data_IF_769197948626
#
_entry.id   IF_769197948626
#
_cell.length_a   1.000
_cell.length_b   1.000
_cell.length_c   1.000
_cell.angle_alpha   90.00
_cell.angle_beta   90.00
_cell.angle_gamma   90.00
#
_symmetry.space_group_name_H-M   'P 1'
#
loop_
_entity.id
_entity.type
_entity.pdbx_description
1 polymer ?
#
# COMPACT_ATOMS: atom_id res chain seq x y z
N UNK A 1 -38.91 -19.05 -28.12
CA UNK A 1 -38.06 -20.17 -28.29
C UNK A 1 -37.38 -19.95 -27.89
N UNK A 2 -36.47 -20.12 -26.90
CA UNK A 2 -36.96 -20.67 -25.63
C UNK A 2 -36.27 -22.08 -25.53
N UNK A 3 -35.69 -22.32 -24.66
CA UNK A 3 -35.54 -23.83 -24.67
C UNK A 3 -34.98 -24.98 -25.12
N UNK A 4 -34.00 -25.53 -24.70
CA UNK A 4 -33.82 -26.69 -23.04
C UNK A 4 -31.88 -27.04 -23.18
N UNK A 5 -31.39 -26.74 -21.89
CA UNK A 5 -30.80 -28.09 -20.83
C UNK A 5 -30.67 -29.13 -21.32
N UNK A 6 -30.12 -29.99 -21.66
CA UNK A 6 -29.15 -30.38 -20.33
C UNK A 6 -27.89 -31.53 -21.07
N UNK A 7 -27.28 -31.71 -20.73
CA UNK A 7 -26.68 -32.54 -19.02
C UNK A 7 -25.04 -32.44 -19.02
N UNK A 8 -24.63 -33.06 -17.42
CA UNK A 8 -23.44 -33.43 -16.42
C UNK A 8 -22.60 -33.92 -17.55
N UNK A 9 -21.29 -33.91 -17.04
CA UNK A 9 -19.95 -34.88 -16.77
C UNK A 9 -19.18 -34.03 -16.23
N UNK A 10 -19.01 -34.80 -15.25
CA UNK A 10 -17.29 -34.38 -14.28
C UNK A 10 -16.37 -34.50 -15.00
N UNK A 11 -14.59 -33.90 -14.62
CA UNK A 11 -13.68 -34.65 -14.72
C UNK A 11 -13.09 -33.22 -13.75
N UNK A 12 -11.62 -33.77 -13.39
CA UNK A 12 -10.44 -33.30 -12.63
C UNK A 12 -9.39 -32.08 -13.38
N UNK A 13 -8.90 -31.74 -13.16
CA UNK A 13 -7.71 -30.56 -12.97
C UNK A 13 -7.27 -29.67 -11.95
N UNK A 14 -6.32 -30.41 -11.35
CA UNK A 14 -5.36 -29.72 -10.70
C UNK A 14 -4.72 -28.67 -10.83
N UNK A 15 -5.04 -28.01 -9.62
CA UNK A 15 -4.20 -26.83 -8.52
C UNK A 15 -2.38 -26.69 -7.84
N UNK A 16 -1.43 -26.22 -9.10
CA UNK A 16 -0.15 -26.43 -8.95
C UNK A 16 -0.02 -25.58 -7.77
N UNK A 17 0.03 -26.09 -6.39
CA UNK A 17 1.12 -25.07 -5.38
C UNK A 17 2.59 -25.48 -5.69
N UNK A 18 3.52 -24.77 -5.78
CA UNK A 18 4.77 -24.21 -5.81
C UNK A 18 5.04 -24.89 -4.22
N UNK A 19 6.50 -25.56 -4.43
CA UNK A 19 7.25 -26.37 -3.67
C UNK A 19 8.20 -25.04 -2.71
N UNK A 20 7.57 -24.76 -1.55
CA UNK A 20 8.52 -24.12 -0.70
C UNK A 20 9.48 -25.10 0.31
N UNK A 21 10.38 -25.68 0.00
CA UNK A 21 11.25 -26.41 1.01
C UNK A 21 12.07 -25.70 2.18
N UNK A 22 11.89 -25.86 3.25
CA UNK A 22 12.59 -25.61 4.32
C UNK A 22 12.81 -26.27 4.94
N UNK A 23 14.55 -26.59 4.55
CA UNK A 23 14.89 -27.55 5.98
C UNK A 23 15.38 -27.79 7.06
N UNK A 24 15.16 -28.39 7.42
CA UNK A 24 14.83 -28.83 9.12
C UNK A 24 15.93 -29.87 9.54
N UNK A 25 16.60 -30.34 8.76
CA UNK A 25 17.72 -31.39 9.88
C UNK A 25 18.95 -31.16 9.90
N UNK A 26 19.54 -30.70 11.45
CA UNK A 26 20.46 -30.88 11.99
C UNK A 26 20.41 -30.10 13.18
N UNK A 27 20.75 -31.48 14.05
CA UNK A 27 21.39 -31.43 15.19
C UNK A 27 19.95 -31.73 16.60
N UNK A 28 19.99 -32.78 17.21
CA UNK A 28 20.60 -33.37 17.96
C UNK A 28 20.24 -35.05 18.16
N UNK A 29 21.74 -36.13 17.64
CA UNK A 29 21.02 -37.16 17.86
C UNK A 29 22.48 -37.42 19.19
N UNK A 30 21.70 -37.44 20.46
CA UNK A 30 22.27 -38.58 21.68
C UNK A 30 21.24 -38.48 22.96
N UNK A 31 21.32 -39.32 23.28
CA UNK A 31 21.52 -40.12 23.75
C UNK A 31 20.04 -41.30 23.77
N UNK A 32 20.83 -42.68 23.23
CA UNK A 32 20.23 -43.90 23.11
C UNK A 32 20.39 -44.43 24.29
N UNK A 33 19.70 -45.08 25.34
CA UNK A 33 20.27 -46.15 26.30
C UNK A 33 20.38 -45.72 27.77
N UNK A 34 19.25 -46.02 28.74
CA UNK A 34 18.65 -46.53 29.97
C UNK A 34 17.75 -47.78 30.07
N UNK A 35 17.78 -48.77 30.04
CA UNK A 35 16.78 -49.92 30.61
C UNK A 35 15.49 -50.04 30.45
N UNK A 36 15.10 -50.66 29.39
CA UNK A 36 13.96 -51.58 29.39
C UNK A 36 13.42 -51.43 31.16
N UNK A 37 12.29 -51.41 31.04
CA UNK A 37 11.09 -52.32 32.12
C UNK A 37 9.84 -51.82 31.66
N UNK A 38 9.25 -52.74 31.09
CA UNK A 38 7.86 -52.68 30.80
C UNK A 38 6.99 -51.97 32.19
N UNK A 39 6.07 -51.56 32.10
CA UNK A 39 5.46 -51.76 32.80
C UNK A 39 4.01 -51.81 31.74
N UNK A 40 3.48 -52.79 32.23
CA UNK A 40 2.49 -53.45 31.32
C UNK A 40 1.03 -52.31 31.59
N UNK A 41 0.48 -52.09 30.38
CA UNK A 41 -0.68 -51.41 30.28
C UNK A 41 -1.94 -51.43 30.90
N UNK A 42 -1.89 -52.58 31.56
CA UNK A 42 -2.38 -52.80 32.61
C UNK A 42 -2.44 -52.51 34.27
N UNK A 43 -1.82 -51.15 34.46
CA UNK A 43 -0.97 -50.64 35.47
C UNK A 43 -2.21 -48.88 35.44
N UNK A 44 -2.07 -48.60 33.96
CA UNK A 44 -2.73 -47.18 33.91
C UNK A 44 -4.15 -47.59 33.74
N UNK A 45 -5.03 -48.64 33.37
CA UNK A 45 -6.02 -49.03 33.32
C UNK A 45 -6.64 -49.57 34.86
N UNK A 46 -5.82 -49.75 36.23
CA UNK A 46 -6.17 -50.07 37.14
C UNK A 46 -6.24 -48.46 37.75
N UNK A 47 -5.66 -47.55 37.87
CA UNK A 47 -5.75 -46.14 38.39
C UNK A 47 -7.26 -45.91 37.17
N UNK A 48 -7.61 -46.26 36.28
CA UNK A 48 -9.41 -45.61 35.42
C UNK A 48 -10.12 -45.85 36.13
N UNK A 49 -9.86 -47.34 36.29
CA UNK A 49 -10.85 -48.14 37.12
C UNK A 49 -11.26 -48.08 38.56
N UNK A 50 -10.33 -47.51 39.10
CA UNK A 50 -10.47 -47.03 40.68
C UNK A 50 -11.54 -46.10 40.83
N UNK A 51 -11.53 -44.75 39.71
CA UNK A 51 -12.24 -43.55 39.75
C UNK A 51 -13.50 -43.84 39.22
N UNK A 52 -14.26 -45.36 38.35
CA UNK A 52 -15.58 -45.44 38.17
C UNK A 52 -15.98 -46.75 38.95
N UNK A 53 -15.15 -47.41 39.82
CA UNK A 53 -15.79 -48.51 40.67
C UNK A 53 -16.32 -47.77 41.98
N UNK A 54 -15.83 -46.71 42.45
CA UNK A 54 -16.27 -46.22 43.67
C UNK A 54 -17.91 -45.18 43.72
N UNK A 55 -18.07 -45.17 41.94
CA UNK A 55 -19.66 -44.00 41.72
C UNK A 55 -21.33 -45.34 42.11
N UNK A 56 -21.13 -46.78 41.65
CA UNK A 56 -21.97 -47.67 41.94
C UNK A 56 -21.97 -48.59 43.62
N UNK A 57 -21.46 -48.15 44.66
CA UNK A 57 -21.52 -48.36 45.86
C UNK A 57 -21.81 -47.69 47.35
N UNK A 58 -22.37 -46.61 46.50
CA UNK A 58 -22.52 -44.92 47.35
C UNK A 58 -24.19 -45.66 46.83
N UNK A 59 -24.78 -46.29 46.54
CA UNK A 59 -26.41 -46.11 46.68
C UNK A 59 -26.88 -47.52 47.68
N UNK A 60 -26.46 -47.40 48.35
CA UNK A 60 -26.84 -48.36 49.94
C UNK A 60 -26.26 -47.67 50.95
N UNK A 61 -27.15 -47.26 51.99
CA UNK A 61 -26.98 -46.97 53.00
C UNK A 61 -25.97 -45.35 53.70
N UNK A 62 -27.09 -44.42 54.38
CA UNK A 62 -26.63 -43.56 54.89
C UNK A 62 -25.52 -43.65 55.89
N UNK A 63 -24.40 -43.05 56.11
CA UNK A 63 -23.68 -42.37 56.76
C UNK A 63 -22.79 -40.94 56.44
N UNK A 64 -23.77 -40.36 56.88
CA UNK A 64 -23.46 -38.85 57.54
C UNK A 64 -21.60 -38.77 57.71
N UNK A 65 -20.85 -38.94 57.08
CA UNK A 65 -19.18 -39.42 57.87
C UNK A 65 -19.03 -37.78 57.44
N UNK A 66 -18.17 -37.06 58.26
CA UNK A 66 -17.66 -35.78 57.37
C UNK A 66 -16.24 -36.01 56.56
N UNK A 67 -16.05 -37.18 56.38
CA UNK A 67 -15.17 -37.45 55.19
C UNK A 67 -15.61 -37.26 53.82
N UNK A 68 -16.75 -37.41 53.64
CA UNK A 68 -17.47 -37.73 52.10
C UNK A 68 -18.11 -35.80 51.88
N UNK A 69 -18.35 -35.29 53.14
CA UNK A 69 -18.63 -33.87 52.97
C UNK A 69 -17.90 -33.40 52.23
N UNK A 70 -16.21 -33.20 53.02
CA UNK A 70 -15.15 -32.87 52.65
C UNK A 70 -14.96 -33.20 51.11
N UNK A 71 -14.89 -34.20 50.48
CA UNK A 71 -14.45 -34.96 49.19
C UNK A 71 -15.62 -34.18 48.19
N UNK A 72 -16.80 -33.81 49.00
CA UNK A 72 -17.93 -33.47 47.71
C UNK A 72 -17.60 -31.60 47.76
N UNK A 73 -17.29 -31.17 49.01
CA UNK A 73 -16.48 -29.81 48.75
C UNK A 73 -15.91 -29.70 48.06
N UNK A 74 -14.88 -30.40 47.58
CA UNK A 74 -13.71 -30.31 47.42
C UNK A 74 -13.64 -30.21 45.93
N UNK A 75 -14.97 -30.95 45.75
CA UNK A 75 -15.11 -31.44 43.86
C UNK A 75 -15.86 -30.20 43.55
N UNK A 76 -16.93 -29.85 44.30
CA UNK A 76 -17.56 -28.49 44.09
C UNK A 76 -16.30 -27.43 43.83
N UNK A 77 -15.93 -27.12 44.64
CA UNK A 77 -14.86 -26.30 44.97
C UNK A 77 -14.26 -25.62 44.13
N UNK A 78 -13.92 -27.30 43.15
CA UNK A 78 -12.33 -27.35 42.44
C UNK A 78 -13.30 -26.94 41.08
N UNK A 79 -14.24 -27.29 40.74
CA UNK A 79 -15.46 -27.13 39.98
C UNK A 79 -15.86 -25.96 39.61
N UNK A 80 -15.65 -24.92 40.55
CA UNK A 80 -16.17 -23.61 40.51
C UNK A 80 -14.67 -22.77 39.79
N UNK A 81 -13.55 -23.31 40.68
CA UNK A 81 -12.56 -22.58 40.39
C UNK A 81 -12.06 -22.75 38.61
N UNK A 82 -12.08 -24.09 38.34
CA UNK A 82 -12.22 -24.71 37.04
C UNK A 82 -13.17 -23.20 35.50
N UNK A 83 -14.33 -23.09 36.66
CA UNK A 83 -15.37 -22.18 35.63
C UNK A 83 -14.25 -21.15 35.54
N UNK A 84 -14.08 -20.64 36.47
CA UNK A 84 -13.79 -18.99 36.67
C UNK A 84 -12.63 -19.00 35.78
N UNK A 85 -11.70 -20.05 35.76
CA UNK A 85 -10.23 -20.11 34.76
C UNK A 85 -10.92 -20.26 33.56
N UNK A 86 -11.71 -20.47 33.03
CA UNK A 86 -12.62 -20.79 31.73
C UNK A 86 -13.26 -19.33 31.46
N UNK A 87 -13.83 -18.66 32.44
CA UNK A 87 -14.13 -17.07 32.05
C UNK A 87 -12.89 -16.46 32.13
N UNK A 88 -12.30 -16.54 33.10
CA UNK A 88 -10.73 -15.76 32.92
C UNK A 88 -10.02 -15.89 31.30
N UNK A 89 -9.83 -17.04 30.48
CA UNK A 89 -9.36 -17.44 29.51
C UNK A 89 -10.23 -16.82 28.63
N UNK A 90 -11.62 -17.31 28.40
CA UNK A 90 -12.36 -16.41 27.58
C UNK A 90 -12.68 -14.76 27.29
N UNK A 91 -12.57 -14.53 28.33
CA UNK A 91 -11.99 -12.88 28.39
C UNK A 91 -10.98 -12.67 28.08
N UNK A 92 -9.32 -13.25 28.16
CA UNK A 92 -8.64 -12.50 27.87
C UNK A 92 -8.14 -13.28 26.03
N UNK A 93 -8.62 -14.23 25.75
CA UNK A 93 -9.03 -14.66 23.75
C UNK A 93 -10.20 -13.30 23.54
N UNK A 94 -11.23 -13.03 23.76
CA UNK A 94 -11.66 -11.50 23.59
C UNK A 94 -11.19 -10.50 23.39
N UNK A 95 -10.19 -10.02 24.21
CA UNK A 95 -9.19 -9.44 24.33
C UNK A 95 -8.28 -9.45 23.44
N UNK A 96 -7.78 -10.31 23.14
CA UNK A 96 -6.42 -10.85 22.05
C UNK A 96 -7.17 -10.12 20.56
N UNK A 97 -8.29 -11.15 20.41
CA UNK A 97 -9.00 -11.11 19.24
C UNK A 97 -9.20 -9.53 18.85
N UNK A 98 -10.08 -8.63 19.60
CA UNK A 98 -10.52 -7.80 19.68
C UNK A 98 -8.79 -6.69 19.27
N UNK A 99 -7.86 -6.81 20.13
CA UNK A 99 -6.57 -6.27 19.66
C UNK A 99 -5.61 -6.29 18.33
N UNK A 100 -5.95 -7.64 17.93
CA UNK A 100 -5.59 -8.41 16.50
C UNK A 100 -6.76 -7.16 15.35
N UNK A 101 -8.03 -7.24 15.39
CA UNK A 101 -8.66 -5.89 14.69
C UNK A 101 -8.08 -4.32 14.80
N UNK A 102 -8.12 -4.08 15.80
CA UNK A 102 -7.65 -3.08 15.78
C UNK A 102 -6.03 -2.94 15.09
N UNK A 103 -5.12 -3.86 15.47
CA UNK A 103 -3.96 -4.05 14.37
C UNK A 103 -3.85 -4.21 13.20
N UNK A 104 -4.98 -4.91 12.66
CA UNK A 104 -5.11 -4.72 11.19
C UNK A 104 -6.60 -3.73 10.64
N UNK A 105 -7.10 -2.72 11.60
CA UNK A 105 -7.03 -1.33 10.96
C UNK A 105 -6.03 -0.90 10.81
N UNK A 106 -5.18 -0.79 11.54
CA UNK A 106 -4.13 0.13 11.46
C UNK A 106 -3.02 -0.04 10.35
N UNK A 107 -2.87 -1.40 10.60
CA UNK A 107 -2.04 -1.91 9.02
C UNK A 107 -2.97 -1.31 8.18
N UNK A 108 -4.29 -1.32 7.36
CA UNK A 108 -4.73 -0.81 6.09
C UNK A 108 -4.73 0.41 6.28
N UNK A 109 -4.59 1.14 7.20
CA UNK A 109 -4.37 2.74 7.31
C UNK A 109 -3.26 3.11 7.42
N UNK A 110 -2.03 2.12 7.27
CA UNK A 110 -1.00 2.54 7.12
C UNK A 110 -0.62 2.45 5.49
N UNK A 111 -1.01 1.20 4.76
CA UNK A 111 -1.03 0.99 3.37
C UNK A 111 -2.01 2.19 2.37
N UNK A 112 -3.06 2.56 2.85
CA UNK A 112 -3.45 3.57 2.19
C UNK A 112 -2.37 4.92 2.45
N UNK A 113 -1.99 5.25 3.53
CA UNK A 113 -0.84 6.08 3.92
C UNK A 113 0.45 6.34 2.76
N UNK A 114 0.71 5.03 2.66
CA UNK A 114 1.88 4.74 1.58
C UNK A 114 1.54 5.04 0.33
N UNK A 115 0.48 4.58 0.13
CA UNK A 115 -0.17 5.34 -1.14
C UNK A 115 -0.46 6.64 -1.27
N UNK A 116 -0.92 7.05 -0.37
CA UNK A 116 -1.27 9.12 -0.55
C UNK A 116 0.53 9.26 -0.73
N UNK A 117 1.13 8.49 0.16
CA UNK A 117 2.47 9.43 -0.12
C UNK A 117 3.48 8.63 -1.59
N UNK A 118 3.02 7.91 -1.49
CA UNK A 118 3.48 7.80 -3.39
C UNK A 118 2.84 8.97 -4.24
N UNK A 119 1.48 9.04 -4.30
CA UNK A 119 0.37 9.90 -5.00
C UNK A 119 1.25 11.11 -5.01
N UNK A 120 1.72 11.66 -3.58
CA UNK A 120 2.03 12.96 -3.32
C UNK A 120 3.56 13.09 -4.06
N UNK A 121 4.25 12.12 -3.71
CA UNK A 121 5.61 11.99 -4.33
C UNK A 121 5.53 11.86 -6.48
N UNK A 122 4.76 11.20 -6.98
CA UNK A 122 4.51 11.39 -8.41
C UNK A 122 4.16 12.85 -8.58
N UNK A 123 3.07 13.60 -7.81
CA UNK A 123 2.57 14.92 -8.41
C UNK A 123 4.13 15.90 -7.76
N UNK A 124 4.78 16.06 -7.01
CA UNK A 124 5.61 16.43 -6.73
C UNK A 124 6.52 16.65 -7.71
N UNK A 125 6.82 15.39 -8.49
CA UNK A 125 7.96 15.09 -9.59
C UNK A 125 7.37 15.92 -10.93
N UNK A 126 5.74 15.61 -10.59
CA UNK A 126 5.22 15.84 -12.17
C UNK A 126 4.90 17.91 -12.05
N UNK A 127 5.18 18.35 -11.17
CA UNK A 127 4.95 19.79 -10.58
C UNK A 127 6.28 20.23 -10.82
N UNK A 128 7.60 19.93 -10.80
CA UNK A 128 8.74 20.13 -10.99
C UNK A 128 8.97 19.83 -12.55
N UNK A 129 8.29 19.14 -13.01
CA UNK A 129 8.41 18.94 -14.72
C UNK A 129 8.04 20.24 -15.45
N UNK A 130 6.49 20.81 -15.06
CA UNK A 130 5.95 21.40 -15.44
C UNK A 130 5.96 22.88 -14.91
N UNK A 131 7.05 23.13 -14.38
CA UNK A 131 7.54 24.33 -14.22
C UNK A 131 8.71 24.52 -14.58
N UNK A 132 9.35 23.79 -14.65
CA UNK A 132 11.00 23.49 -16.04
C UNK A 132 10.28 23.84 -17.22
N UNK A 133 8.94 23.44 -17.68
CA UNK A 133 8.45 23.88 -19.18
C UNK A 133 8.00 24.89 -19.37
N UNK A 134 7.06 25.31 -18.19
CA UNK A 134 6.51 26.56 -18.31
C UNK A 134 7.89 27.49 -18.33
N UNK A 135 9.03 26.93 -17.52
CA UNK A 135 10.00 28.14 -17.50
C UNK A 135 10.85 28.24 -18.68
N UNK A 136 10.38 27.13 -19.67
CA UNK A 136 11.71 26.91 -20.47
C UNK A 136 10.66 28.06 -21.55
N UNK A 137 9.05 27.55 -21.84
CA UNK A 137 8.18 27.99 -22.61
C UNK A 137 8.15 29.77 -22.23
N UNK A 138 8.29 30.37 -21.19
CA UNK A 138 8.28 32.07 -20.94
C UNK A 138 9.80 32.79 -21.19
N UNK A 139 10.77 31.80 -21.70
CA UNK A 139 12.04 32.16 -22.59
C UNK A 139 12.17 32.08 -24.20
N UNK A 140 11.32 30.90 -24.34
CA UNK A 140 11.24 30.86 -26.10
C UNK A 140 9.80 31.37 -26.25
N UNK A 141 9.11 32.17 -26.15
CA UNK A 141 8.00 32.77 -26.60
C UNK A 141 7.81 34.13 -26.02
N UNK A 142 7.28 34.80 -27.35
CA UNK A 142 7.15 36.42 -27.35
C UNK A 142 5.72 36.95 -27.84
N UNK A 143 5.01 37.65 -27.07
CA UNK A 143 4.35 38.03 -27.67
C UNK A 143 3.74 39.23 -27.85
N UNK A 144 3.03 40.47 -27.78
CA UNK A 144 3.13 41.82 -27.79
C UNK A 144 3.38 42.21 -26.78
N UNK A 145 4.64 42.68 -26.64
CA UNK A 145 5.27 44.08 -25.47
C UNK A 145 6.98 44.33 -26.12
N UNK A 146 7.71 44.66 -25.17
CA UNK A 146 8.80 44.91 -25.16
C UNK A 146 9.55 43.61 -24.41
N UNK A 147 10.62 42.86 -24.80
CA UNK A 147 11.48 41.98 -24.30
C UNK A 147 12.89 42.48 -24.26
N UNK A 148 13.69 42.18 -23.01
CA UNK A 148 15.07 42.05 -23.26
C UNK A 148 15.66 40.41 -23.00
N UNK A 149 16.46 40.51 -24.53
CA UNK A 149 17.05 39.41 -24.41
C UNK A 149 18.20 39.09 -23.77
N UNK A 150 18.18 38.14 -23.41
CA UNK A 150 19.29 36.96 -22.40
C UNK A 150 18.61 37.66 -21.06
N UNK A 151 17.66 38.40 -20.68
CA UNK A 151 16.80 38.38 -19.44
C UNK A 151 15.25 38.18 -19.32
N UNK A 152 14.40 38.36 -20.18
CA UNK A 152 12.95 37.62 -20.62
C UNK A 152 12.85 36.46 -21.29
N UNK A 153 13.25 36.50 -22.56
CA UNK A 153 13.29 36.25 -23.66
C UNK A 153 14.86 34.90 -23.83
N UNK A 154 15.06 33.96 -24.73
CA UNK A 154 16.71 33.74 -24.75
C UNK A 154 17.04 34.45 -26.14
N UNK A 155 18.32 34.89 -26.52
CA UNK A 155 18.68 35.09 -28.19
C UNK A 155 18.35 33.86 -28.79
N UNK A 156 18.04 33.81 -30.15
CA UNK A 156 18.05 32.95 -31.10
C UNK A 156 16.84 33.14 -32.30
N UNK A 157 16.81 32.60 -33.20
CA UNK A 157 15.30 32.85 -34.33
C UNK A 157 14.29 32.31 -33.91
N UNK A 158 13.40 33.29 -33.79
CA UNK A 158 12.10 33.13 -33.89
C UNK A 158 11.47 33.36 -35.12
N UNK A 159 9.89 32.74 -34.70
CA UNK A 159 8.99 32.83 -35.79
C UNK A 159 7.59 32.94 -35.11
N UNK A 160 6.54 33.66 -35.90
CA UNK A 160 5.44 33.76 -35.87
C UNK A 160 4.72 32.20 -35.48
N UNK A 161 4.53 31.88 -34.37
CA UNK A 161 3.17 30.52 -35.05
C UNK A 161 2.14 30.55 -35.80
N UNK A 162 1.32 31.80 -35.54
CA UNK A 162 0.24 32.26 -36.80
C UNK A 162 0.69 33.06 -38.16
N UNK A 163 0.11 33.00 -38.96
CA UNK A 163 -0.08 34.11 -39.94
C UNK A 163 -0.31 35.45 -39.64
N UNK A 164 0.44 36.50 -39.34
CA UNK A 164 0.69 37.82 -39.27
C UNK A 164 -0.25 38.47 -40.19
N UNK A 165 -0.99 39.69 -39.57
CA UNK A 165 -1.78 40.43 -40.06
C UNK A 165 -0.82 41.91 -40.41
N UNK A 166 -1.46 42.27 -41.33
CA UNK A 166 -1.05 44.31 -41.65
C UNK A 166 0.01 44.85 -40.11
N UNK A 167 -0.73 44.36 -39.61
CA UNK A 167 -1.32 45.16 -38.29
C UNK A 167 0.32 44.70 -37.37
N UNK A 168 0.83 43.60 -37.83
CA UNK A 168 2.23 43.38 -36.86
C UNK A 168 3.28 43.77 -37.42
N UNK A 169 4.00 44.84 -36.23
CA UNK A 169 5.00 45.75 -36.12
C UNK A 169 6.29 44.67 -35.17
N UNK A 170 7.55 44.71 -35.78
CA UNK A 170 8.20 44.14 -34.71
C UNK A 170 9.77 45.23 -34.94
N UNK A 171 9.90 44.96 -33.91
CA UNK A 171 11.77 45.79 -34.32
C UNK A 171 12.90 45.16 -32.67
N UNK A 172 13.96 45.16 -33.50
CA UNK A 172 15.26 44.88 -32.27
C UNK A 172 15.94 46.12 -32.45
N UNK A 173 16.22 46.59 -31.13
CA UNK A 173 17.35 47.47 -30.82
C UNK A 173 18.48 47.41 -30.06
N UNK A 174 19.25 47.81 -29.92
CA UNK A 174 20.36 48.42 -29.05
C UNK A 174 20.79 49.13 -28.54
N UNK A 175 20.89 50.02 -27.28
CA UNK A 175 21.93 51.08 -26.65
C UNK A 175 20.80 52.19 -27.52
N UNK A 176 19.24 51.84 -27.71
CA UNK A 176 18.51 53.05 -27.76
C UNK A 176 18.40 53.19 -29.70
N UNK A 177 19.21 52.32 -30.38
CA UNK A 177 19.00 52.72 -31.55
C UNK A 177 18.56 51.44 -32.02
N UNK A 178 17.20 51.18 -33.39
CA UNK A 178 17.32 50.53 -34.08
C UNK A 178 17.64 49.77 -35.02
N UNK A 179 18.45 48.44 -34.92
CA UNK A 179 18.72 47.78 -35.67
C UNK A 179 18.23 46.89 -36.75
N UNK A 180 17.36 46.66 -36.74
CA UNK A 180 15.89 45.68 -37.34
C UNK A 180 14.55 46.20 -37.29
N UNK A 181 13.98 46.19 -38.11
CA UNK A 181 12.45 46.71 -37.65
C UNK A 181 11.48 46.02 -39.48
N UNK A 182 10.31 45.49 -39.53
CA UNK A 182 9.45 45.61 -40.34
C UNK A 182 8.56 45.53 -40.04
N UNK A 183 7.19 45.45 -41.18
CA UNK A 183 5.73 45.61 -40.82
C UNK A 183 5.18 44.34 -41.90
N UNK A 184 5.04 43.28 -41.81
CA UNK A 184 5.27 42.31 -42.47
C UNK A 184 3.62 42.20 -42.89
N UNK A 185 3.00 42.14 -44.09
CA UNK A 185 1.83 42.39 -44.68
C UNK A 185 0.68 40.74 -44.62
N UNK A 186 1.54 39.82 -43.97
CA UNK A 186 1.43 38.54 -43.91
C UNK A 186 2.00 37.47 -43.49
N UNK A 187 1.46 36.46 -43.78
CA UNK A 187 2.61 34.82 -43.62
C UNK A 187 3.75 34.67 -42.05
N UNK A 188 4.17 33.92 -42.25
CA UNK A 188 4.89 33.55 -40.98
C UNK A 188 6.55 33.94 -40.55
N UNK A 189 6.74 35.50 -40.68
CA UNK A 189 7.84 36.28 -40.15
C UNK A 189 8.76 35.75 -39.32
N UNK A 190 9.74 35.55 -39.91
CA UNK A 190 10.86 35.15 -38.44
C UNK A 190 12.11 36.31 -38.21
N UNK A 191 12.41 36.11 -37.04
CA UNK A 191 13.07 37.50 -36.65
C UNK A 191 14.73 36.77 -35.90
N UNK A 192 15.78 37.17 -35.59
CA UNK A 192 17.01 36.76 -34.77
C UNK A 192 17.12 37.60 -34.24
N UNK A 193 17.46 37.52 -32.62
CA UNK A 193 18.14 38.37 -31.24
C UNK A 193 18.71 37.71 -30.91
N UNK A 194 19.59 38.71 -30.75
CA UNK A 194 21.13 38.50 -29.62
C UNK A 194 20.91 39.04 -28.36
N UNK A 195 22.03 38.37 -27.30
CA UNK A 195 21.81 38.91 -25.89
C UNK A 195 22.27 40.27 -25.76
N UNK A 196 21.48 41.07 -25.12
CA UNK A 196 21.59 42.16 -24.61
C UNK A 196 21.16 43.30 -25.50
N UNK A 197 20.20 42.45 -26.52
CA UNK A 197 18.71 43.49 -27.39
C UNK A 197 18.29 43.32 -27.16
N UNK A 198 16.84 44.29 -27.58
CA UNK A 198 15.30 44.78 -26.89
C UNK A 198 14.73 44.16 -28.53
N UNK A 199 13.95 43.09 -28.02
CA UNK A 199 12.81 43.39 -29.22
C UNK A 199 11.31 43.40 -28.34
N UNK A 200 10.92 44.31 -29.57
CA UNK A 200 9.27 45.17 -29.64
C UNK A 200 8.57 44.07 -30.55
N UNK A 201 7.65 43.62 -30.02
CA UNK A 201 6.63 43.29 -30.76
C UNK A 201 5.47 43.92 -30.83
N UNK A 202 3.99 44.07 -31.65
CA UNK A 202 2.98 44.53 -31.58
C UNK A 202 2.57 43.90 -32.08
N UNK A 203 0.95 43.65 -32.50
CA UNK A 203 -0.11 43.41 -33.35
C UNK A 203 -0.01 42.20 -34.10
N UNK A 204 1.00 41.38 -33.55
CA UNK A 204 1.64 40.12 -34.35
C UNK A 204 1.37 38.66 -33.52
N UNK A 205 1.01 38.72 -32.91
CA UNK A 205 0.38 37.25 -32.37
C UNK A 205 1.70 36.83 -31.34
N UNK A 206 1.50 35.45 -31.42
CA UNK A 206 2.74 34.85 -30.85
C UNK A 206 3.84 34.56 -31.73
N UNK A 207 5.32 34.87 -31.11
CA UNK A 207 6.35 34.31 -31.85
C UNK A 207 7.26 32.96 -30.96
N UNK A 208 7.40 31.74 -31.41
CA UNK A 208 7.87 30.92 -31.05
C UNK A 208 9.63 30.84 -31.14
N UNK A 209 10.84 30.69 -30.28
CA UNK A 209 11.74 30.09 -30.55
C UNK A 209 11.94 28.97 -31.68
N UNK A 210 12.77 28.40 -32.58
CA UNK A 210 12.98 27.89 -33.32
C UNK A 210 14.28 26.79 -33.40
#
# INVERSE_FOLDING_TARGET
MSEQRNDDAADDGSVTTGKVSVDRQRGFRALAGILSRHVPVATVAALAVLCIAVVPVAYTVGLHSAAMDKVAQAIADDSEDYTDLIKKYNRLVKKYNGLIDEYNDAVDTVDEAKKLKSDITTLEAQRDALKTEVGQAKRTTVSDGVWQVGRDIDAGTYRASDSVTDRCYWEISSGGNILQNDMPGGGYPQLTVSDGQQLKVQGCGTFTKQ
#
